data_IF_729971985098
#
_entry.id   IF_729971985098
#
_cell.length_a   1.000
_cell.length_b   1.000
_cell.length_c   1.000
_cell.angle_alpha   90.00
_cell.angle_beta   90.00
_cell.angle_gamma   90.00
#
_symmetry.space_group_name_H-M   'P 1'
#
loop_
_entity.id
_entity.type
_entity.pdbx_description
1 polymer ?
#
# COMPACT_ATOMS: atom_id res chain seq x y z
N UNK A 1 -19.39 -10.81 -8.10
CA UNK A 1 -18.44 -9.71 -8.00
C UNK A 1 -19.13 -9.12 -6.39
N UNK A 2 -17.88 -9.48 -5.38
CA UNK A 2 -17.86 -9.55 -3.80
C UNK A 2 -17.58 -7.72 -3.97
N UNK A 3 -19.00 -6.95 -3.32
CA UNK A 3 -18.91 -5.55 -3.12
C UNK A 3 -17.78 -5.09 -1.84
N UNK A 4 -16.44 -3.88 -1.82
CA UNK A 4 -16.01 -3.49 -1.03
C UNK A 4 -16.92 -2.78 -0.30
N UNK A 5 -17.61 -2.67 0.88
CA UNK A 5 -18.17 -1.77 1.19
C UNK A 5 -17.13 -1.35 2.50
N UNK A 6 -16.40 -0.24 2.69
CA UNK A 6 -15.71 0.44 3.60
C UNK A 6 -16.33 1.43 4.06
N UNK A 7 -16.54 1.74 5.24
CA UNK A 7 -17.25 2.78 5.78
C UNK A 7 -16.15 3.25 6.58
N UNK A 8 -15.86 4.71 6.53
CA UNK A 8 -15.11 5.46 6.65
C UNK A 8 -15.99 6.67 7.72
N UNK A 9 -15.20 6.80 8.97
CA UNK A 9 -16.13 7.40 10.00
C UNK A 9 -15.02 8.46 10.70
N UNK A 10 -15.32 9.54 11.02
CA UNK A 10 -14.82 10.61 11.96
C UNK A 10 -14.34 10.03 13.45
N UNK A 11 -13.05 9.92 13.92
CA UNK A 11 -13.21 9.42 15.25
C UNK A 11 -12.19 10.85 15.97
N UNK A 12 -12.54 11.08 17.02
CA UNK A 12 -11.98 12.32 18.15
C UNK A 12 -10.47 11.35 18.51
N UNK A 13 -9.24 12.12 18.18
CA UNK A 13 -7.77 11.41 18.44
C UNK A 13 -7.68 11.29 20.09
N UNK A 14 -8.62 11.95 20.75
CA UNK A 14 -8.16 11.44 22.24
C UNK A 14 -9.02 10.59 22.77
N UNK A 15 -9.84 9.16 21.59
CA UNK A 15 -10.85 8.21 22.18
C UNK A 15 -9.85 7.20 21.20
N UNK A 16 -8.54 7.59 20.51
CA UNK A 16 -8.20 6.55 19.48
C UNK A 16 -6.54 5.68 20.59
N UNK A 17 -6.43 4.79 20.88
CA UNK A 17 -5.80 4.22 21.83
C UNK A 17 -4.69 3.35 20.68
N UNK A 18 -3.14 3.96 20.57
CA UNK A 18 -2.17 2.91 20.66
C UNK A 18 -1.93 2.02 21.22
N UNK A 19 -1.51 0.69 19.79
CA UNK A 19 -1.55 -0.29 20.50
C UNK A 19 -0.31 -0.61 21.04
N UNK A 20 -0.44 -0.88 22.79
CA UNK A 20 0.61 -1.06 23.62
C UNK A 20 1.96 -1.53 23.01
N UNK A 21 1.72 -2.78 22.29
CA UNK A 21 2.93 -3.76 21.97
C UNK A 21 3.31 -3.92 20.58
N UNK A 22 3.75 -1.97 19.58
CA UNK A 22 3.76 -2.19 18.79
C UNK A 22 4.83 -2.67 18.80
N UNK A 23 5.66 -3.83 17.30
CA UNK A 23 6.85 -3.68 17.31
C UNK A 23 7.80 -3.13 16.77
N UNK A 24 6.86 -1.49 16.11
CA UNK A 24 8.01 -1.44 14.52
C UNK A 24 8.17 0.38 15.34
N UNK A 25 9.20 0.75 15.11
CA UNK A 25 9.69 2.03 16.04
C UNK A 25 9.38 3.09 14.57
N UNK A 26 8.95 3.75 15.42
CA UNK A 26 8.21 4.80 13.73
C UNK A 26 8.55 6.43 14.04
N UNK A 27 9.44 6.15 14.95
CA UNK A 27 9.71 8.04 15.24
C UNK A 27 10.30 8.54 14.44
N UNK A 28 11.46 7.93 13.50
CA UNK A 28 12.02 8.72 11.97
C UNK A 28 11.18 8.56 11.11
N UNK A 29 9.97 7.88 10.52
CA UNK A 29 9.10 8.07 9.86
C UNK A 29 8.15 9.26 10.23
N UNK A 30 7.43 9.19 11.45
CA UNK A 30 6.88 10.59 11.83
C UNK A 30 7.30 11.79 10.98
N UNK A 31 8.02 12.16 11.38
CA UNK A 31 8.46 14.00 10.09
C UNK A 31 8.60 13.79 8.97
N UNK A 32 8.58 12.20 8.54
CA UNK A 32 8.48 12.54 6.79
C UNK A 32 6.79 12.14 6.42
N UNK A 33 5.98 11.73 7.30
CA UNK A 33 4.62 11.69 7.28
C UNK A 33 4.00 12.91 7.58
N UNK A 34 4.60 13.40 8.84
CA UNK A 34 4.14 15.23 8.95
C UNK A 34 4.08 15.92 7.60
N UNK A 35 5.66 15.23 6.94
CA UNK A 35 5.41 16.64 5.51
C UNK A 35 4.33 15.71 4.34
N UNK A 36 4.29 14.80 4.28
CA UNK A 36 3.15 13.88 3.06
C UNK A 36 1.61 14.49 3.72
N UNK A 37 1.76 14.95 5.16
CA UNK A 37 0.16 15.41 5.33
C UNK A 37 0.10 16.54 5.02
N UNK A 38 1.52 17.86 5.36
CA UNK A 38 0.88 18.97 4.73
C UNK A 38 1.04 19.29 3.21
N UNK A 39 1.78 18.91 2.90
CA UNK A 39 2.15 19.16 1.18
C UNK A 39 0.54 17.92 0.36
N UNK A 40 0.21 17.18 0.37
CA UNK A 40 -1.22 16.06 0.19
C UNK A 40 -2.37 15.90 0.50
N UNK A 41 -2.50 16.51 1.99
CA UNK A 41 -3.75 16.15 3.02
C UNK A 41 -3.67 14.92 3.56
N UNK A 42 -4.31 14.33 4.18
CA UNK A 42 -4.34 12.98 5.05
C UNK A 42 -5.59 12.23 4.20
N UNK A 43 -4.44 11.22 3.28
CA UNK A 43 -5.31 10.55 2.44
C UNK A 43 -5.53 8.80 2.47
N UNK A 44 -5.05 8.39 4.02
CA UNK A 44 -5.14 7.27 3.82
C UNK A 44 -5.57 7.24 5.29
N UNK A 45 -7.19 6.88 5.91
CA UNK A 45 -7.27 6.86 7.21
C UNK A 45 -6.84 5.18 7.93
N UNK A 46 -7.08 5.94 9.24
CA UNK A 46 -6.60 4.53 10.37
C UNK A 46 -7.69 3.71 10.44
N UNK A 47 -6.61 2.78 10.56
CA UNK A 47 -7.73 1.58 10.87
C UNK A 47 -7.55 0.61 12.36
N UNK A 48 -8.89 0.76 12.84
CA UNK A 48 -8.81 0.68 14.16
C UNK A 48 -9.64 -0.57 14.39
N UNK A 49 -9.33 -1.28 15.82
CA UNK A 49 -10.65 -2.32 16.40
C UNK A 49 -11.98 -1.83 17.00
N UNK A 50 -12.77 -2.49 17.68
CA UNK A 50 -14.38 -2.10 18.15
C UNK A 50 -13.82 -0.96 18.86
N UNK A 51 -12.41 -1.28 19.56
CA UNK A 51 -11.93 -1.07 20.84
C UNK A 51 -11.48 0.53 20.81
N UNK A 52 -11.34 0.76 19.35
CA UNK A 52 -10.26 2.05 19.01
C UNK A 52 -8.87 1.97 19.08
N UNK A 53 -8.88 1.04 19.53
CA UNK A 53 -7.39 0.20 19.21
C UNK A 53 -6.39 0.12 17.83
N UNK A 54 -5.68 1.39 17.33
CA UNK A 54 -4.78 1.03 16.31
C UNK A 54 -4.39 -0.31 15.49
N UNK A 55 -4.52 -0.59 14.66
CA UNK A 55 -4.72 -1.73 13.66
C UNK A 55 -3.26 -1.21 12.79
N UNK A 56 -3.49 -0.28 11.96
CA UNK A 56 -2.35 0.23 11.11
C UNK A 56 -2.41 2.07 11.10
N UNK A 57 -1.30 2.19 11.16
CA UNK A 57 -1.00 4.06 10.53
C UNK A 57 -0.75 4.61 12.02
N UNK A 58 -0.13 3.93 12.79
CA UNK A 58 0.48 4.05 14.35
C UNK A 58 1.50 5.90 13.78
N UNK A 59 2.33 5.83 12.92
CA UNK A 59 3.03 6.50 12.50
C UNK A 59 2.38 7.77 12.04
N UNK A 60 1.05 8.06 11.02
CA UNK A 60 -0.14 8.57 10.91
C UNK A 60 -0.80 9.42 12.25
N UNK A 61 -1.22 8.60 12.85
CA UNK A 61 -1.69 8.86 14.30
C UNK A 61 -0.79 9.94 15.21
N UNK A 62 0.46 9.80 15.19
CA UNK A 62 1.53 10.45 15.42
C UNK A 62 1.78 12.05 14.65
N UNK A 63 1.53 11.51 13.91
CA UNK A 63 1.77 13.08 12.90
C UNK A 63 0.63 13.39 13.38
N UNK A 64 -0.42 13.22 13.01
CA UNK A 64 -1.77 14.35 13.41
C UNK A 64 -1.85 14.86 14.57
N UNK A 65 -1.50 13.97 15.56
CA UNK A 65 -1.71 14.66 16.87
C UNK A 65 -0.43 15.88 17.43
N UNK A 66 0.58 15.97 16.57
CA UNK A 66 1.75 16.67 16.47
C UNK A 66 1.58 18.18 15.72
N UNK A 67 0.38 17.86 14.43
CA UNK A 67 0.26 18.64 13.56
C UNK A 67 -1.02 19.23 14.05
N UNK A 68 -1.55 19.08 15.38
CA UNK A 68 -2.79 19.50 16.31
C UNK A 68 -4.03 19.37 15.77
N UNK A 69 -4.42 18.14 14.90
CA UNK A 69 -5.71 17.76 14.43
C UNK A 69 -6.35 17.31 15.73
N UNK A 70 -7.35 17.32 15.55
CA UNK A 70 -8.66 16.80 16.81
C UNK A 70 -9.10 15.31 16.19
N UNK A 71 -9.70 15.40 15.35
CA UNK A 71 -10.18 14.22 14.66
C UNK A 71 -9.86 13.62 13.26
N UNK A 72 -9.52 12.50 13.03
CA UNK A 72 -9.37 11.42 11.55
C UNK A 72 -10.16 10.83 11.35
N UNK A 73 -9.95 10.32 10.14
CA UNK A 73 -10.89 9.25 9.49
C UNK A 73 -10.10 8.26 9.95
N UNK A 74 -11.08 7.17 10.20
CA UNK A 74 -11.23 5.64 10.60
C UNK A 74 -11.88 4.87 10.22
N UNK A 75 -11.21 4.20 9.74
CA UNK A 75 -11.96 2.40 9.13
C UNK A 75 -12.26 1.41 10.68
N UNK A 76 -13.04 1.19 11.17
CA UNK A 76 -12.96 0.03 12.30
C UNK A 76 -13.90 -0.74 11.51
N UNK A 77 -12.63 -2.22 12.23
CA UNK A 77 -13.18 -3.56 11.65
C UNK A 77 -13.51 -4.33 12.86
N UNK A 78 -13.98 -5.43 12.83
CA UNK A 78 -14.53 -6.20 14.00
C UNK A 78 -14.20 -7.63 13.57
N UNK A 79 -12.64 -7.56 14.26
CA UNK A 79 -11.85 -8.73 13.86
C UNK A 79 -11.62 -9.22 15.39
N UNK A 80 -11.39 -10.39 15.47
CA UNK A 80 -11.36 -11.08 16.95
C UNK A 80 -9.47 -10.82 17.07
N UNK A 81 -9.16 -10.58 18.68
CA UNK A 81 -8.17 -10.00 19.03
C UNK A 81 -7.30 -10.59 17.80
N UNK A 82 -6.89 -12.38 18.03
CA UNK A 82 -6.01 -12.93 17.42
C UNK A 82 -6.17 -12.26 15.87
N UNK A 83 -6.51 -12.16 15.05
CA UNK A 83 -6.62 -11.76 13.67
C UNK A 83 -6.48 -10.25 13.49
N UNK A 84 -6.57 -9.39 14.62
CA UNK A 84 -6.43 -7.75 14.58
C UNK A 84 -4.56 -8.03 14.66
N UNK A 85 -3.73 -8.75 15.51
CA UNK A 85 -2.72 -9.00 15.68
C UNK A 85 -2.21 -9.27 14.66
N UNK A 86 -2.17 -10.63 14.10
CA UNK A 86 -1.93 -10.95 12.84
C UNK A 86 -2.16 -10.36 11.35
N UNK A 87 -3.00 -9.04 11.43
CA UNK A 87 -3.49 -8.30 10.26
C UNK A 87 -2.49 -7.13 10.73
N UNK A 88 -2.38 -6.50 11.55
CA UNK A 88 -1.04 -5.49 12.46
C UNK A 88 0.45 -5.74 11.77
N UNK A 89 0.63 -7.19 11.77
CA UNK A 89 2.29 -7.72 10.93
C UNK A 89 1.99 -7.66 9.78
N UNK A 90 1.38 -8.53 9.16
CA UNK A 90 0.77 -8.64 7.89
C UNK A 90 0.86 -6.92 6.99
N UNK A 91 -0.05 -6.29 7.64
CA UNK A 91 -0.04 -5.08 6.77
C UNK A 91 1.75 -4.43 6.70
N UNK A 92 2.32 -4.42 7.79
CA UNK A 92 3.52 -4.10 7.94
C UNK A 92 4.53 -4.87 6.97
N UNK A 93 4.63 -6.11 7.16
CA UNK A 93 5.48 -6.82 6.33
C UNK A 93 5.02 -6.41 4.90
N UNK A 94 4.01 -7.20 4.32
CA UNK A 94 3.64 -6.53 2.92
C UNK A 94 4.17 -5.55 2.35
N UNK A 95 4.57 -4.26 2.82
CA UNK A 95 4.92 -3.01 2.46
C UNK A 95 6.52 -2.71 2.17
N UNK A 96 7.22 -4.34 2.84
CA UNK A 96 8.65 -4.27 3.11
C UNK A 96 8.73 -4.82 2.00
N UNK A 97 8.12 -5.96 1.19
CA UNK A 97 8.59 -6.62 0.15
C UNK A 97 8.48 -6.32 -1.26
N UNK A 98 8.38 -4.53 -1.16
CA UNK A 98 8.10 -4.21 -2.54
C UNK A 98 9.74 -3.49 -2.64
N UNK A 99 10.04 -3.38 -4.11
CA UNK A 99 11.21 -2.93 -4.18
C UNK A 99 11.17 -1.85 -5.28
N UNK A 100 11.91 -0.56 -5.04
CA UNK A 100 11.40 0.96 -6.41
C UNK A 100 12.65 0.09 -7.20
N UNK A 101 12.07 0.17 -8.71
CA UNK A 101 12.57 0.19 -9.99
C UNK A 101 13.24 1.59 -9.70
N UNK A 102 14.72 1.50 -9.37
CA UNK A 102 15.77 2.67 -9.81
C UNK A 102 15.61 3.78 -11.16
N UNK A 103 15.72 2.68 -12.29
CA UNK A 103 15.52 3.27 -13.32
C UNK A 103 14.42 4.43 -13.60
N UNK A 104 12.84 3.68 -13.43
CA UNK A 104 11.94 4.49 -13.62
C UNK A 104 11.38 5.87 -12.13
N UNK A 105 11.93 5.10 -11.18
CA UNK A 105 12.13 6.19 -10.16
C UNK A 105 12.93 7.36 -10.52
N UNK A 106 14.38 7.23 -11.02
CA UNK A 106 15.01 8.12 -11.24
C UNK A 106 14.15 9.27 -12.38
N UNK A 107 13.70 8.46 -13.29
CA UNK A 107 13.14 9.87 -14.30
C UNK A 107 11.85 10.54 -13.70
N UNK A 108 11.21 9.51 -12.75
CA UNK A 108 10.14 10.66 -12.21
C UNK A 108 10.50 11.70 -11.29
N UNK A 109 11.49 11.18 -10.57
CA UNK A 109 12.20 12.70 -9.91
C UNK A 109 12.94 13.54 -10.73
N UNK A 110 13.17 13.34 -11.76
CA UNK A 110 13.53 14.23 -12.87
C UNK A 110 12.34 15.04 -13.12
N UNK A 111 11.22 14.52 -13.73
CA UNK A 111 10.16 14.61 -14.24
C UNK A 111 9.29 16.03 -12.84
N UNK A 112 9.41 15.49 -11.45
CA UNK A 112 9.06 16.26 -10.59
C UNK A 112 9.92 17.66 -10.39
N UNK A 113 11.62 17.34 -10.30
CA UNK A 113 12.04 18.45 -10.56
C UNK A 113 12.41 19.47 -8.95
N UNK A 114 11.81 18.65 -7.88
CA UNK A 114 11.51 18.77 -6.78
C UNK A 114 12.19 18.32 -5.42
N UNK A 115 13.78 18.44 -5.90
CA UNK A 115 14.28 17.17 -5.21
C UNK A 115 14.43 17.55 -3.65
N UNK A 116 14.75 18.94 -2.85
CA UNK A 116 14.64 19.23 -2.03
C UNK A 116 13.09 18.75 -0.94
N UNK A 117 12.21 18.56 -1.49
CA UNK A 117 11.13 18.14 -0.90
C UNK A 117 11.33 16.37 -0.69
N UNK A 118 11.79 15.76 -2.33
CA UNK A 118 12.28 14.37 -2.12
C UNK A 118 12.84 13.58 -1.21
N UNK A 119 13.95 14.50 -1.13
CA UNK A 119 15.04 13.90 -0.35
C UNK A 119 14.58 13.61 1.26
N UNK A 120 13.66 14.10 1.59
CA UNK A 120 13.02 14.11 2.93
C UNK A 120 12.04 12.61 2.91
N UNK A 121 12.28 11.98 1.31
CA UNK A 121 11.10 10.79 2.04
C UNK A 121 12.65 9.97 1.71
N UNK A 122 14.09 9.85 1.36
CA UNK A 122 15.36 9.27 0.59
C UNK A 122 16.00 9.35 2.07
N UNK A 123 15.58 8.84 3.28
CA UNK A 123 16.54 9.37 4.12
C UNK A 123 17.87 8.90 4.30
N UNK A 124 17.86 7.36 3.38
CA UNK A 124 19.32 6.95 3.14
C UNK A 124 20.05 6.67 2.54
N UNK A 125 19.94 7.75 1.11
CA UNK A 125 20.31 7.75 -0.09
C UNK A 125 20.56 9.09 -0.69
N UNK A 126 21.63 9.86 -1.24
CA UNK A 126 21.31 11.38 -1.08
C UNK A 126 21.14 10.96 -2.57
N UNK A 127 19.86 12.21 -2.84
CA UNK A 127 19.21 12.08 -4.46
C UNK A 127 20.02 12.67 -5.31
N UNK A 128 20.95 13.93 -5.24
CA UNK A 128 21.58 14.40 -6.03
C UNK A 128 22.40 13.76 -6.73
N UNK A 129 22.84 12.39 -5.87
CA UNK A 129 24.17 11.51 -6.50
C UNK A 129 23.47 10.63 -7.71
N UNK A 130 21.91 10.42 -6.93
CA UNK A 130 21.16 9.61 -8.21
C UNK A 130 21.14 10.52 -9.34
N UNK A 131 21.00 11.67 -9.51
CA UNK A 131 20.14 12.46 -10.17
C UNK A 131 21.45 13.05 -11.48
N UNK A 132 22.80 13.25 -10.75
CA UNK A 132 23.86 13.32 -11.46
C UNK A 132 24.14 12.37 -12.61
N UNK A 133 24.20 13.39 -13.75
CA UNK A 133 24.37 12.43 -15.20
C UNK A 133 25.75 12.00 -15.53
N UNK A 134 26.57 12.19 -14.84
CA UNK A 134 27.81 11.71 -14.76
C UNK A 134 27.64 9.92 -14.30
N UNK A 135 26.45 9.83 -12.99
CA UNK A 135 26.39 8.53 -12.51
C UNK A 135 25.73 7.20 -13.48
N UNK A 136 25.66 7.83 -15.14
CA UNK A 136 25.46 6.66 -15.83
C UNK A 136 23.97 6.21 -15.70
N UNK A 137 22.96 6.53 -14.87
CA UNK A 137 21.82 5.92 -15.43
C UNK A 137 21.00 6.61 -16.60
N UNK A 138 21.03 5.49 -17.96
CA UNK A 138 21.02 6.22 -19.19
C UNK A 138 19.35 6.00 -19.27
N UNK A 139 18.64 7.21 -18.65
CA UNK A 139 17.67 6.77 -18.87
C UNK A 139 16.83 7.37 -20.10
N UNK A 140 16.68 6.63 -20.42
CA UNK A 140 15.66 6.63 -22.10
C UNK A 140 14.38 7.70 -21.49
N UNK A 141 14.23 8.34 -22.26
CA UNK A 141 12.99 9.10 -22.14
C UNK A 141 11.76 7.98 -22.18
N UNK A 142 10.83 7.96 -21.26
CA UNK A 142 9.63 7.44 -21.42
C UNK A 142 8.77 7.79 -22.45
N UNK A 143 9.09 7.10 -24.09
CA UNK A 143 8.24 7.56 -25.22
C UNK A 143 7.21 6.90 -25.14
N UNK A 144 6.30 7.88 -26.03
CA UNK A 144 4.90 7.14 -26.07
C UNK A 144 4.43 6.10 -26.40
N UNK A 145 5.62 5.70 -27.35
CA UNK A 145 5.70 4.03 -27.72
C UNK A 145 5.67 3.03 -26.70
N UNK A 146 6.51 3.88 -25.24
CA UNK A 146 6.50 2.60 -24.36
C UNK A 146 5.76 2.76 -23.77
N UNK A 147 4.96 3.71 -23.33
CA UNK A 147 3.48 4.23 -22.65
C UNK A 147 2.79 3.01 -22.97
N UNK A 148 2.30 3.04 -24.09
CA UNK A 148 1.33 2.43 -25.40
C UNK A 148 1.60 0.75 -25.50
N UNK A 149 2.78 0.35 -25.42
CA UNK A 149 3.18 -0.93 -25.22
C UNK A 149 2.78 -1.44 -24.02
N UNK A 150 3.42 -0.61 -22.98
CA UNK A 150 2.87 -1.25 -21.27
C UNK A 150 1.26 -0.69 -21.20
N UNK A 151 0.72 -0.06 -21.77
CA UNK A 151 -1.05 -0.20 -21.88
C UNK A 151 -1.23 -1.20 -22.52
N UNK A 152 -1.20 -1.47 -23.52
CA UNK A 152 -1.18 -3.22 -24.69
C UNK A 152 -1.45 -4.68 -23.81
N UNK A 153 0.29 -4.47 -22.96
CA UNK A 153 1.44 -5.73 -22.28
C UNK A 153 -0.46 -5.51 -21.17
N UNK A 154 -0.23 -4.97 -20.46
CA UNK A 154 -1.76 -4.57 -19.18
C UNK A 154 -3.19 -4.88 -19.24
N UNK A 155 -3.80 -4.31 -21.01
CA UNK A 155 -4.78 -4.82 -21.27
C UNK A 155 -4.44 -6.42 -21.74
N UNK A 156 -3.52 -7.16 -22.29
CA UNK A 156 -3.62 -7.93 -22.69
C UNK A 156 -3.56 -9.44 -21.28
N UNK A 157 -2.94 -9.09 -20.53
CA UNK A 157 -3.01 -9.56 -19.37
C UNK A 157 -4.19 -9.48 -18.69
N UNK A 158 -4.85 -8.48 -18.56
CA UNK A 158 -6.57 -8.36 -18.11
C UNK A 158 -7.13 -9.26 -18.93
N UNK A 159 -7.40 -9.24 -20.18
CA UNK A 159 -7.84 -10.28 -20.99
C UNK A 159 -7.80 -11.75 -20.79
N UNK A 160 -6.34 -11.80 -20.25
CA UNK A 160 -5.68 -13.52 -20.85
C UNK A 160 -6.03 -13.80 -19.11
N UNK A 161 -6.66 -13.05 -17.87
CA UNK A 161 -7.30 -13.40 -16.82
C UNK A 161 -8.45 -13.55 -16.60
N UNK A 162 -9.36 -13.57 -17.85
CA UNK A 162 -10.89 -13.49 -18.12
C UNK A 162 -11.14 -14.78 -18.86
N UNK A 163 -10.11 -15.00 -19.49
CA UNK A 163 -10.12 -16.93 -20.53
C UNK A 163 -9.49 -17.59 -19.72
N UNK A 164 -9.08 -17.40 -18.74
CA UNK A 164 -8.76 -18.86 -17.79
C UNK A 164 -10.20 -19.42 -17.22
N UNK A 165 -10.38 -20.34 -17.89
CA UNK A 165 -11.26 -21.69 -17.37
C UNK A 165 -12.38 -21.42 -16.79
N UNK A 166 -13.14 -21.87 -17.30
CA UNK A 166 -14.89 -22.27 -16.98
C UNK A 166 -14.71 -23.46 -16.57
N UNK A 167 -13.28 -23.99 -15.79
CA UNK A 167 -13.26 -25.04 -15.21
C UNK A 167 -12.60 -24.96 -13.29
N UNK A 168 -13.30 -25.33 -12.62
CA UNK A 168 -12.68 -25.72 -11.33
C UNK A 168 -12.05 -27.43 -11.03
N UNK A 169 -10.98 -27.05 -10.40
CA UNK A 169 -10.64 -28.45 -9.87
C UNK A 169 -10.68 -29.09 -8.65
N UNK A 170 -11.02 -30.01 -8.37
CA UNK A 170 -11.97 -30.81 -7.73
C UNK A 170 -11.36 -31.97 -7.15
N UNK A 171 -11.13 -32.30 -6.03
CA UNK A 171 -10.72 -33.29 -5.61
C UNK A 171 -11.73 -34.66 -5.04
N UNK A 172 -11.60 -35.35 -5.73
CA UNK A 172 -12.63 -37.00 -5.29
C UNK A 172 -12.49 -36.78 -3.87
N UNK A 173 -13.60 -37.08 -3.26
CA UNK A 173 -13.36 -37.33 -1.59
C UNK A 173 -13.46 -38.51 -1.52
N UNK A 174 -13.41 -40.20 -2.57
CA UNK A 174 -13.57 -41.00 -2.65
C UNK A 174 -12.11 -41.78 -2.69
N UNK A 175 -11.61 -41.45 -3.93
CA UNK A 175 -10.41 -42.00 -4.37
C UNK A 175 -9.12 -40.71 -4.80
N UNK A 176 -9.42 -39.63 -4.30
CA UNK A 176 -8.17 -38.41 -3.88
C UNK A 176 -7.45 -37.97 -5.59
N UNK A 177 -8.91 -38.37 -6.28
CA UNK A 177 -7.97 -38.03 -7.58
C UNK A 177 -8.68 -36.50 -8.11
N UNK A 178 -7.90 -35.59 -8.74
CA UNK A 178 -8.02 -34.56 -9.27
C UNK A 178 -8.86 -34.68 -10.59
N UNK A 179 -9.63 -33.68 -10.56
CA UNK A 179 -10.17 -33.77 -12.06
C UNK A 179 -11.02 -32.02 -11.98
N UNK A 180 -11.17 -31.42 -13.88
CA UNK A 180 -11.84 -30.46 -13.72
C UNK A 180 -13.43 -30.59 -13.73
N UNK A 181 -13.92 -29.59 -13.18
CA UNK A 181 -15.31 -29.37 -13.67
C UNK A 181 -15.65 -28.33 -14.08
N UNK A 182 -16.60 -27.85 -15.20
CA UNK A 182 -16.91 -26.71 -15.57
C UNK A 182 -17.95 -26.10 -14.45
N UNK A 183 -17.62 -24.44 -14.36
CA UNK A 183 -18.45 -23.68 -12.97
C UNK A 183 -19.83 -23.86 -13.59
N UNK A 184 -20.34 -24.33 -14.57
CA UNK A 184 -21.92 -24.53 -15.02
C UNK A 184 -22.47 -25.95 -14.54
N UNK A 185 -21.48 -26.34 -14.10
CA UNK A 185 -22.09 -27.89 -13.45
C UNK A 185 -22.18 -28.25 -11.92
N UNK A 186 -21.79 -26.91 -11.37
CA UNK A 186 -21.37 -26.80 -9.56
C UNK A 186 -22.62 -26.61 -9.06
N UNK A 187 -24.18 -26.05 -9.78
CA UNK A 187 -25.23 -25.71 -9.47
C UNK A 187 -26.22 -26.72 -8.89
#
# INVERSE_FOLDING_TARGET
>A
MQKLNLKVQEIPLTQIKPYWRNARKNDKTVEAVKESIKSYGFNQPLVLDTNNVIITGHARFKALMQLGYTEAPCVVLDLPDTKAKEYRIADNKTHEMTIWDNEELVVELREIGNFETMQNYFQNINLSDWLDDSVGFNVNPVTQEKVEKVQHDLEDRFSAEKTTEDTVDVLCPHCYEEFSIKKSELL
#
